data_IF_870183873793
#
_entry.id   IF_870183873793
#
_cell.length_a   1.000
_cell.length_b   1.000
_cell.length_c   1.000
_cell.angle_alpha   90.00
_cell.angle_beta   90.00
_cell.angle_gamma   90.00
#
_symmetry.space_group_name_H-M   'P 1'
#
loop_
_entity.id
_entity.type
_entity.pdbx_description
1 polymer ?
#
# COMPACT_ATOMS: atom_id res chain seq x y z
N UNK A 1 18.67 -11.55 13.79
CA UNK A 1 19.92 -13.24 13.70
C UNK A 1 20.87 -12.16 14.35
N UNK A 2 20.86 -11.26 15.22
CA UNK A 2 22.55 -10.41 15.17
C UNK A 2 23.21 -11.33 16.28
N UNK A 3 22.04 -11.70 17.30
CA UNK A 3 22.89 -12.25 18.34
C UNK A 3 23.75 -14.12 18.20
N UNK A 4 23.57 -14.15 17.23
CA UNK A 4 24.10 -15.82 16.70
C UNK A 4 25.58 -15.31 16.44
N UNK A 5 26.29 -14.11 15.85
CA UNK A 5 27.45 -13.81 15.33
C UNK A 5 28.49 -13.93 16.87
N UNK A 6 28.10 -14.41 18.18
CA UNK A 6 28.63 -14.39 18.98
C UNK A 6 29.82 -15.67 19.20
N UNK A 7 29.27 -16.52 18.48
CA UNK A 7 29.97 -18.34 18.51
C UNK A 7 30.05 -18.19 17.23
N UNK A 8 31.78 -18.58 17.05
CA UNK A 8 32.39 -18.99 15.52
C UNK A 8 31.35 -20.21 14.99
N UNK A 9 30.72 -19.72 13.83
CA UNK A 9 30.14 -20.61 12.99
C UNK A 9 31.10 -22.40 12.69
N UNK A 10 31.04 -23.40 13.59
CA UNK A 10 31.09 -24.57 13.65
C UNK A 10 30.30 -25.16 12.24
N UNK A 11 31.20 -24.78 10.96
CA UNK A 11 30.61 -25.60 9.63
C UNK A 11 31.01 -27.00 10.07
N UNK A 12 30.27 -27.62 10.14
CA UNK A 12 30.52 -29.45 10.62
C UNK A 12 30.26 -30.30 9.37
N UNK A 13 31.19 -29.80 8.15
CA UNK A 13 31.67 -30.72 7.05
C UNK A 13 32.98 -30.74 6.59
N UNK A 14 33.81 -29.99 7.33
CA UNK A 14 35.48 -30.15 6.52
C UNK A 14 36.75 -29.61 7.86
N UNK A 15 36.14 -30.02 9.13
CA UNK A 15 36.97 -29.62 10.23
C UNK A 15 38.02 -30.83 10.84
N UNK A 16 37.36 -32.17 10.64
CA UNK A 16 37.88 -33.41 11.09
C UNK A 16 39.67 -34.03 10.40
N UNK A 17 39.60 -33.41 8.87
CA UNK A 17 41.15 -33.48 8.64
C UNK A 17 41.80 -32.54 8.30
N UNK A 18 41.36 -31.29 8.47
CA UNK A 18 42.25 -30.20 7.97
C UNK A 18 42.36 -29.67 9.88
N UNK A 19 41.77 -29.71 10.85
CA UNK A 19 41.99 -29.20 12.29
C UNK A 19 42.77 -29.93 13.12
N UNK A 20 42.91 -30.88 13.10
CA UNK A 20 44.26 -32.10 13.72
C UNK A 20 45.41 -31.82 12.96
N UNK A 21 45.56 -31.08 12.02
CA UNK A 21 46.88 -30.88 11.06
C UNK A 21 47.14 -29.46 11.75
N UNK A 22 46.67 -28.35 11.72
CA UNK A 22 46.78 -27.53 11.91
C UNK A 22 47.38 -27.09 13.76
N UNK A 23 46.24 -27.88 14.24
CA UNK A 23 47.15 -28.01 15.43
C UNK A 23 48.18 -28.80 16.00
N UNK A 24 48.41 -29.95 15.48
CA UNK A 24 49.30 -30.96 15.68
C UNK A 24 50.95 -30.26 15.34
N UNK A 25 50.69 -28.72 14.43
CA UNK A 25 51.59 -28.30 13.22
C UNK A 25 52.06 -26.90 14.26
N UNK A 26 51.09 -26.23 14.80
CA UNK A 26 51.44 -25.33 16.10
C UNK A 26 51.85 -25.81 16.86
N UNK A 27 51.69 -26.90 17.72
CA UNK A 27 52.56 -27.67 18.60
C UNK A 27 53.84 -27.99 18.27
N UNK A 28 54.31 -28.38 17.34
CA UNK A 28 55.66 -28.97 16.89
C UNK A 28 56.32 -27.78 16.40
N UNK A 29 55.88 -26.57 15.98
CA UNK A 29 56.82 -25.72 15.13
C UNK A 29 56.13 -24.28 15.13
N UNK A 30 56.40 -23.45 16.13
CA UNK A 30 55.72 -22.24 16.72
C UNK A 30 56.05 -21.58 15.59
N UNK A 31 57.78 -21.37 14.93
CA UNK A 31 58.46 -20.51 14.14
C UNK A 31 57.75 -20.38 12.89
N UNK A 32 57.01 -21.24 12.07
CA UNK A 32 56.22 -21.57 11.20
C UNK A 32 55.04 -20.45 11.05
N UNK A 33 54.26 -20.93 11.92
CA UNK A 33 52.95 -20.67 12.21
C UNK A 33 52.79 -18.99 12.38
N UNK A 34 53.77 -18.20 12.10
CA UNK A 34 53.95 -16.55 11.89
C UNK A 34 53.41 -16.07 10.59
N UNK A 35 53.38 -17.24 9.40
CA UNK A 35 53.09 -16.35 8.50
C UNK A 35 51.98 -16.97 7.87
N UNK A 36 50.73 -17.99 9.04
CA UNK A 36 49.82 -17.87 8.12
C UNK A 36 48.95 -16.97 9.17
N UNK A 37 48.04 -15.68 8.38
CA UNK A 37 47.50 -14.40 8.91
C UNK A 37 46.46 -15.11 9.97
N UNK A 38 46.86 -15.15 11.30
CA UNK A 38 45.87 -14.57 12.24
C UNK A 38 44.73 -13.92 12.07
N UNK A 39 43.50 -13.16 11.12
CA UNK A 39 42.62 -13.15 11.20
C UNK A 39 41.74 -12.99 12.59
N UNK A 40 42.80 -12.36 13.06
CA UNK A 40 42.03 -12.08 14.93
C UNK A 40 40.68 -11.20 15.02
N UNK A 41 39.71 -11.79 15.37
CA UNK A 41 38.42 -11.15 15.13
C UNK A 41 38.19 -9.59 15.75
N UNK A 42 39.45 -9.44 16.79
CA UNK A 42 39.47 -8.70 18.08
C UNK A 42 39.51 -6.94 17.18
N UNK A 43 40.05 -7.48 16.21
CA UNK A 43 39.86 -6.24 14.70
C UNK A 43 38.69 -5.67 14.39
N UNK A 44 37.88 -6.56 14.06
CA UNK A 44 36.74 -6.12 13.75
C UNK A 44 35.31 -6.19 15.04
N UNK A 45 35.65 -5.96 16.39
CA UNK A 45 35.19 -5.88 17.35
C UNK A 45 34.29 -4.63 16.81
N UNK A 46 34.71 -3.28 16.75
CA UNK A 46 33.72 -2.61 16.06
C UNK A 46 32.89 -2.29 15.23
N UNK A 47 33.03 -3.36 13.76
CA UNK A 47 32.51 -3.80 12.79
C UNK A 47 31.36 -4.54 13.60
N UNK A 48 31.38 -5.44 14.64
CA UNK A 48 30.21 -6.26 14.99
C UNK A 48 29.47 -5.86 15.71
N UNK A 49 30.07 -4.44 16.92
CA UNK A 49 29.05 -3.80 17.33
C UNK A 49 28.15 -3.04 16.68
N UNK A 50 28.94 -2.39 15.52
CA UNK A 50 27.87 -1.28 14.33
C UNK A 50 27.06 -2.43 13.43
N UNK A 51 27.38 -3.63 13.44
CA UNK A 51 26.35 -4.70 12.85
C UNK A 51 25.23 -4.59 13.98
N UNK A 52 25.31 -5.30 14.92
CA UNK A 52 24.51 -5.13 16.33
C UNK A 52 23.26 -3.52 16.27
N UNK A 53 24.08 -3.14 16.68
CA UNK A 53 23.68 -1.33 16.72
C UNK A 53 23.01 -1.75 15.24
N UNK A 54 23.55 -1.69 14.19
CA UNK A 54 22.18 -1.54 12.59
C UNK A 54 21.35 -1.97 12.73
N UNK A 55 21.61 -3.98 13.15
CA UNK A 55 20.02 -4.73 12.96
C UNK A 55 18.89 -4.29 14.52
N UNK A 56 19.45 -3.58 15.54
CA UNK A 56 18.17 -2.70 16.08
C UNK A 56 18.04 -1.78 15.57
N UNK A 57 18.75 -0.88 14.89
CA UNK A 57 18.05 0.41 13.94
C UNK A 57 17.37 0.01 13.27
N UNK A 58 17.09 -1.34 12.45
CA UNK A 58 16.52 -1.57 11.42
C UNK A 58 15.27 -2.16 11.88
N UNK A 59 15.76 -3.10 13.05
CA UNK A 59 14.06 -3.72 14.17
C UNK A 59 13.55 -2.43 14.51
N UNK A 60 14.09 -1.26 14.76
CA UNK A 60 12.99 -0.15 15.35
C UNK A 60 12.48 0.40 13.87
N UNK A 61 13.52 0.79 12.64
CA UNK A 61 12.67 1.33 11.64
C UNK A 61 11.64 0.25 11.06
N UNK A 62 11.71 -1.08 11.33
CA UNK A 62 10.43 -1.64 10.81
C UNK A 62 9.41 -1.63 11.68
N UNK A 63 9.43 -1.56 12.92
CA UNK A 63 8.24 -0.98 13.66
C UNK A 63 7.83 0.15 13.60
N UNK A 64 8.47 1.17 13.29
CA UNK A 64 7.85 2.66 12.59
C UNK A 64 6.98 1.92 11.07
N UNK A 65 7.48 1.35 10.20
CA UNK A 65 7.32 1.35 9.10
C UNK A 65 5.65 0.58 9.29
N UNK A 66 6.13 -0.57 9.96
CA UNK A 66 4.67 -1.47 10.15
C UNK A 66 3.16 -0.03 10.61
N UNK A 67 4.00 0.47 11.62
CA UNK A 67 2.42 1.43 12.51
C UNK A 67 2.41 2.60 11.22
N UNK A 68 3.02 2.84 10.65
CA UNK A 68 2.80 4.09 9.69
C UNK A 68 2.11 3.37 8.57
N UNK A 69 2.30 2.50 8.22
CA UNK A 69 1.55 1.40 7.23
C UNK A 69 0.27 0.88 7.67
N UNK A 70 0.02 1.29 9.25
CA UNK A 70 -1.72 0.83 9.66
C UNK A 70 -2.34 1.75 9.64
N UNK A 71 -1.74 3.06 9.81
CA UNK A 71 -2.25 4.24 10.08
C UNK A 71 -2.65 4.95 8.68
N UNK A 72 -2.16 4.33 7.64
CA UNK A 72 -2.27 4.73 5.89
C UNK A 72 -3.41 3.94 5.68
N UNK A 73 -3.61 2.84 6.12
CA UNK A 73 -4.45 1.29 5.90
C UNK A 73 -5.50 2.57 6.71
N UNK A 74 -5.67 2.86 7.62
CA UNK A 74 -7.11 3.03 8.96
C UNK A 74 -7.67 4.46 7.98
N UNK A 75 -6.50 5.42 7.52
CA UNK A 75 -6.88 6.66 6.71
C UNK A 75 -7.76 6.14 5.05
N UNK A 76 -7.26 5.38 4.69
CA UNK A 76 -7.54 5.14 3.59
C UNK A 76 -9.34 4.22 3.49
N UNK A 77 -9.32 3.76 4.45
CA UNK A 77 -10.67 2.98 4.86
C UNK A 77 -11.49 4.21 5.18
N UNK A 78 -11.30 5.30 6.43
CA UNK A 78 -12.18 6.39 6.75
C UNK A 78 -12.42 7.28 5.23
N UNK A 79 -11.45 7.63 4.62
CA UNK A 79 -11.54 8.37 3.56
C UNK A 79 -12.23 8.18 2.36
N UNK A 80 -12.11 6.57 1.99
CA UNK A 80 -13.08 5.71 1.11
C UNK A 80 -14.87 5.33 1.49
N UNK A 81 -15.18 5.88 3.14
CA UNK A 81 -16.16 5.16 3.66
C UNK A 81 -16.59 6.85 3.60
N UNK A 82 -16.09 8.09 3.81
CA UNK A 82 -16.65 9.63 3.88
C UNK A 82 -17.28 10.10 2.35
N UNK A 83 -16.31 9.80 1.19
CA UNK A 83 -16.44 9.74 -0.06
C UNK A 83 -17.61 8.93 -0.49
N UNK A 84 -18.01 7.21 0.09
CA UNK A 84 -18.76 7.02 -0.58
C UNK A 84 -20.35 7.77 0.42
N UNK A 85 -20.06 7.83 1.12
CA UNK A 85 -21.28 8.72 2.50
C UNK A 85 -21.85 9.91 1.67
N UNK A 86 -21.04 10.63 1.18
CA UNK A 86 -21.14 12.14 0.86
C UNK A 86 -21.56 12.33 -0.94
N UNK A 87 -21.36 11.47 -1.67
CA UNK A 87 -21.29 10.57 -2.91
C UNK A 87 -23.08 10.45 -2.41
N UNK A 88 -23.14 10.01 -1.22
CA UNK A 88 -24.71 8.90 -1.53
C UNK A 88 -26.03 10.48 -1.53
N UNK A 89 -24.96 11.20 -0.36
CA UNK A 89 -26.84 12.28 -0.33
C UNK A 89 -26.55 12.89 -1.85
N UNK A 90 -25.33 13.45 -2.03
CA UNK A 90 -25.26 14.21 -3.15
C UNK A 90 -26.30 14.05 -4.58
N UNK A 91 -25.91 11.92 -4.55
CA UNK A 91 -27.33 11.75 -5.32
C UNK A 91 -27.95 11.68 -5.08
N UNK A 92 -28.77 11.98 -3.89
CA UNK A 92 -30.26 12.19 -3.15
C UNK A 92 -30.72 13.31 -3.77
N UNK A 93 -29.29 14.85 -3.29
CA UNK A 93 -30.06 16.03 -4.02
C UNK A 93 -30.30 15.86 -5.55
N UNK A 94 -29.27 15.21 -6.04
CA UNK A 94 -28.98 15.25 -7.48
C UNK A 94 -30.41 15.08 -8.18
N UNK A 95 -31.04 13.95 -7.20
CA UNK A 95 -32.60 13.52 -7.81
C UNK A 95 -33.76 14.57 -8.18
N UNK A 96 -33.78 15.57 -6.45
CA UNK A 96 -34.38 15.72 -6.42
C UNK A 96 -34.49 17.47 -7.76
N UNK A 97 -33.10 17.99 -8.28
CA UNK A 97 -32.74 18.68 -8.81
C UNK A 97 -33.50 18.16 -10.44
N UNK A 98 -32.91 16.85 -10.71
CA UNK A 98 -33.83 16.29 -12.05
C UNK A 98 -35.00 15.96 -12.14
N UNK A 99 -35.54 16.10 -10.91
CA UNK A 99 -36.89 15.99 -11.03
C UNK A 99 -37.53 17.64 -11.21
N UNK A 100 -37.20 18.31 -10.63
CA UNK A 100 -37.60 19.83 -10.89
C UNK A 100 -37.18 20.03 -12.14
N UNK A 101 -35.95 20.00 -12.71
CA UNK A 101 -35.45 19.95 -14.17
C UNK A 101 -36.70 19.75 -15.41
N UNK A 102 -37.40 17.94 -15.17
CA UNK A 102 -37.92 17.12 -16.08
C UNK A 102 -39.28 18.35 -15.96
N UNK A 103 -39.78 19.10 -14.80
CA UNK A 103 -41.14 19.75 -14.72
C UNK A 103 -40.67 21.18 -15.16
N UNK A 104 -39.85 21.66 -14.95
CA UNK A 104 -39.43 23.05 -16.21
C UNK A 104 -39.55 22.52 -17.30
N UNK A 105 -38.76 21.61 -17.89
CA UNK A 105 -39.01 20.69 -19.62
C UNK A 105 -40.80 21.22 -19.74
N UNK A 106 -41.66 20.38 -18.98
CA UNK A 106 -42.83 20.20 -19.37
C UNK A 106 -43.40 21.42 -19.42
N UNK A 107 -43.00 22.43 -18.56
CA UNK A 107 -43.41 23.66 -18.26
C UNK A 107 -43.40 24.80 -19.49
N UNK A 108 -41.91 24.62 -20.22
CA UNK A 108 -41.53 25.20 -21.25
C UNK A 108 -42.12 25.11 -22.43
N UNK A 109 -42.19 23.49 -22.17
CA UNK A 109 -43.07 22.68 -23.62
C UNK A 109 -44.56 23.45 -24.10
N UNK A 110 -45.32 23.26 -22.94
CA UNK A 110 -46.70 23.72 -22.67
C UNK A 110 -46.69 25.25 -22.88
N UNK A 111 -45.79 26.38 -22.97
CA UNK A 111 -45.72 27.43 -23.18
C UNK A 111 -45.42 27.53 -24.58
N UNK A 112 -44.13 26.76 -25.21
CA UNK A 112 -43.88 26.80 -26.05
C UNK A 112 -45.05 26.42 -27.34
N UNK A 113 -45.74 25.44 -26.99
CA UNK A 113 -46.98 25.19 -28.03
C UNK A 113 -48.24 25.92 -27.46
N UNK A 114 -48.08 26.97 -26.70
CA UNK A 114 -49.35 28.27 -26.59
C UNK A 114 -48.59 29.27 -26.92
N UNK A 115 -47.64 29.57 -27.82
CA UNK A 115 -46.74 30.22 -28.42
C UNK A 115 -46.07 31.94 -27.32
N UNK A 116 -46.34 31.34 -26.16
CA UNK A 116 -46.06 32.02 -24.86
C UNK A 116 -44.17 32.21 -24.91
N UNK A 117 -44.11 31.20 -25.11
CA UNK A 117 -42.02 31.23 -25.13
C UNK A 117 -41.85 30.74 -26.59
N UNK A 118 -39.99 31.32 -26.69
CA UNK A 118 -39.70 30.92 -27.82
C UNK A 118 -39.33 29.57 -28.21
N UNK A 119 -39.02 28.82 -29.36
CA UNK A 119 -38.30 27.42 -29.32
C UNK A 119 -36.75 27.74 -28.38
N UNK A 120 -35.87 28.85 -28.13
CA UNK A 120 -34.85 28.89 -27.51
C UNK A 120 -35.12 28.58 -25.78
N UNK A 121 -36.10 29.11 -25.60
CA UNK A 121 -36.77 28.96 -24.30
C UNK A 121 -36.82 27.55 -23.77
N UNK A 122 -37.58 26.57 -24.70
CA UNK A 122 -37.53 24.93 -24.74
C UNK A 122 -36.49 24.26 -24.38
N UNK A 123 -35.57 24.51 -25.61
CA UNK A 123 -33.74 24.34 -25.83
C UNK A 123 -33.34 24.45 -24.36
N UNK A 124 -33.40 25.21 -23.49
CA UNK A 124 -32.68 26.11 -22.13
C UNK A 124 -32.85 24.88 -21.60
N UNK A 125 -34.44 24.42 -21.35
CA UNK A 125 -34.52 24.22 -20.15
C UNK A 125 -34.67 22.44 -20.39
N UNK A 126 -34.41 21.69 -21.93
CA UNK A 126 -34.38 20.44 -21.86
C UNK A 126 -32.02 20.30 -21.77
N UNK A 127 -31.65 21.46 -22.35
CA UNK A 127 -30.16 21.55 -22.19
C UNK A 127 -30.26 21.47 -20.18
N UNK A 128 -30.79 22.43 -19.55
CA UNK A 128 -30.89 22.34 -18.33
C UNK A 128 -31.44 20.67 -17.62
N UNK A 129 -31.98 19.89 -17.98
CA UNK A 129 -32.18 18.97 -18.23
C UNK A 129 -31.37 17.82 -17.89
N UNK A 130 -30.42 17.60 -19.36
CA UNK A 130 -29.31 17.42 -19.54
C UNK A 130 -28.17 16.99 -18.61
N UNK A 131 -27.99 18.60 -18.70
CA UNK A 131 -27.02 18.90 -17.42
C UNK A 131 -27.31 18.16 -16.43
N UNK A 132 -28.66 17.98 -16.03
CA UNK A 132 -29.16 17.65 -14.18
C UNK A 132 -28.72 16.20 -14.34
N UNK A 133 -29.26 15.63 -15.50
CA UNK A 133 -28.94 13.73 -15.88
C UNK A 133 -27.50 13.51 -15.73
N UNK A 134 -26.64 14.29 -16.74
CA UNK A 134 -25.11 13.85 -16.32
C UNK A 134 -24.77 14.26 -14.77
N UNK A 135 -25.21 15.47 -13.94
CA UNK A 135 -24.61 15.64 -13.12
C UNK A 135 -24.71 14.26 -11.89
N UNK A 136 -26.36 13.57 -11.95
CA UNK A 136 -26.23 12.54 -11.63
C UNK A 136 -25.69 11.46 -11.78
N UNK A 137 -25.29 11.22 -12.87
CA UNK A 137 -24.32 9.76 -13.43
C UNK A 137 -22.99 10.23 -12.34
N UNK A 138 -22.66 11.59 -13.02
CA UNK A 138 -21.38 11.87 -12.37
C UNK A 138 -21.33 10.90 -10.72
N UNK A 139 -22.06 11.75 -10.00
CA UNK A 139 -22.45 11.30 -8.43
C UNK A 139 -22.46 9.78 -7.65
N UNK A 140 -23.38 8.93 -9.31
CA UNK A 140 -23.28 7.36 -9.17
C UNK A 140 -21.63 6.56 -9.34
N UNK A 141 -21.32 7.66 -10.45
CA UNK A 141 -19.79 7.38 -10.67
C UNK A 141 -19.08 7.10 -9.34
N UNK A 142 -19.00 8.66 -8.99
CA UNK A 142 -18.54 8.89 -7.63
C UNK A 142 -18.13 8.12 -6.55
N UNK A 143 -20.02 7.30 -6.14
CA UNK A 143 -20.43 6.41 -4.90
C UNK A 143 -19.71 5.28 -5.46
N UNK A 144 -19.75 4.55 -6.77
CA UNK A 144 -19.42 3.21 -7.44
C UNK A 144 -17.57 3.18 -6.83
N UNK A 145 -17.35 4.58 -7.54
CA UNK A 145 -15.60 4.88 -7.31
C UNK A 145 -14.81 4.35 -5.45
N UNK A 146 -15.86 5.08 -4.79
CA UNK A 146 -15.47 5.23 -3.28
C UNK A 146 -15.91 3.72 -2.94
N UNK A 147 -17.03 3.21 -3.38
CA UNK A 147 -16.93 1.72 -3.16
C UNK A 147 -16.02 0.79 -3.22
N UNK A 148 -15.94 1.46 -4.32
CA UNK A 148 -14.46 0.13 -4.95
C UNK A 148 -13.13 0.83 -4.02
N UNK A 149 -13.01 1.94 -3.77
CA UNK A 149 -11.45 2.35 -3.16
C UNK A 149 -11.62 1.74 -1.44
N UNK A 150 -12.87 1.46 -1.15
CA UNK A 150 -13.57 1.06 0.57
C UNK A 150 -13.21 -0.62 0.68
N UNK A 151 -13.43 -1.39 -0.79
CA UNK A 151 -13.32 -2.86 -0.98
C UNK A 151 -11.63 -2.94 -0.96
N UNK A 152 -10.74 -1.85 -1.39
CA UNK A 152 -9.60 -2.47 -1.94
C UNK A 152 -8.86 -1.94 -0.67
N UNK A 153 -9.11 -0.86 0.11
CA UNK A 153 -8.71 -0.74 1.64
C UNK A 153 -8.96 -1.39 2.86
N UNK A 154 -9.91 -2.28 2.86
CA UNK A 154 -10.55 -3.46 3.47
C UNK A 154 -9.68 -4.51 3.46
N UNK A 155 -8.93 -4.69 2.23
CA UNK A 155 -7.87 -6.05 1.80
C UNK A 155 -8.14 -6.80 0.30
N UNK A 156 -9.24 -6.10 -0.18
CA UNK A 156 -9.43 -7.02 -1.35
C UNK A 156 -9.08 -7.04 -3.24
N UNK A 157 -7.10 -5.96 -2.26
CA UNK A 157 -6.41 -6.01 -3.08
C UNK A 157 -5.14 -7.04 -2.59
N UNK A 158 -4.99 -7.46 -1.18
CA UNK A 158 -4.46 -8.08 -0.82
C UNK A 158 -4.59 -9.81 -0.68
N UNK A 159 -6.03 -10.24 -0.85
CA UNK A 159 -6.18 -11.49 -1.16
C UNK A 159 -6.01 -12.29 -2.37
N UNK A 160 -6.01 -10.97 -3.54
CA UNK A 160 -5.55 -11.12 -5.42
C UNK A 160 -4.18 -11.92 -5.27
N UNK A 161 -3.22 -11.29 -4.43
CA UNK A 161 -2.14 -11.33 -4.91
C UNK A 161 -1.05 -12.76 -3.87
N UNK A 162 -1.79 -13.76 -3.33
CA UNK A 162 -1.80 -14.45 -2.54
C UNK A 162 -1.56 -16.12 -3.22
N UNK A 163 -2.04 -15.68 -4.88
CA UNK A 163 -1.70 -16.75 -6.08
C UNK A 163 -0.30 -17.32 -6.61
N UNK A 164 0.30 -16.43 -6.32
CA UNK A 164 1.84 -16.62 -7.15
C UNK A 164 2.89 -16.47 -6.29
N UNK A 165 3.04 -17.12 -5.36
CA UNK A 165 4.06 -17.48 -4.30
C UNK A 165 4.15 -18.96 -3.84
N UNK A 166 4.30 -19.86 -4.61
CA UNK A 166 4.23 -21.43 -4.07
C UNK A 166 5.17 -22.00 -5.26
N UNK A 167 6.31 -21.76 -5.98
CA UNK A 167 6.98 -22.30 -6.28
C UNK A 167 8.75 -21.85 -6.78
N UNK A 168 9.50 -22.79 -6.16
CA UNK A 168 10.72 -22.52 -5.62
C UNK A 168 10.94 -23.25 -4.32
N UNK A 169 11.64 -24.78 -4.29
CA UNK A 169 11.83 -25.59 -5.76
C UNK A 169 12.21 -27.01 -5.22
#
# INVERSE_FOLDING_TARGET
MARLNFYPALSLDAALEAGSRVFRQWFSDPTRALGMSLTLPFIEWRKMQLSSEKALLQAQQAEIQFRDAVYRALADVDNAMEQRLEAQRQIDNQQQHLTMSRQGVILAQNQYQAGAVSLQTLLDAQDALLSSENALSEQQYRYLNATMQLWLALGGAASRNQGKGIKHG
#
